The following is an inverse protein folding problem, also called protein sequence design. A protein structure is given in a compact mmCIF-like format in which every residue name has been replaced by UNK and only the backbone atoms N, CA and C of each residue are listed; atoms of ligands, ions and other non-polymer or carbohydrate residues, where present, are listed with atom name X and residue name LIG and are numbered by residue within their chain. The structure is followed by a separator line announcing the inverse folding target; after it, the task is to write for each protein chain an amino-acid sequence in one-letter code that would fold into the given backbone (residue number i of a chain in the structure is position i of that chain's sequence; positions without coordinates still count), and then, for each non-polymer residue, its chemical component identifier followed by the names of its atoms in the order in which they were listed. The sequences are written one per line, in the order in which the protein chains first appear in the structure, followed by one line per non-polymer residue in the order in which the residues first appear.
data_IF_069474230409
#
_entry.id   IF_069474230409
#
_cell.length_a   1.000
_cell.length_b   1.000
_cell.length_c   1.000
_cell.angle_alpha   90.00
_cell.angle_beta   90.00
_cell.angle_gamma   90.00
#
_symmetry.space_group_name_H-M   'P 1'
#
loop_
_entity.id
_entity.type
_entity.pdbx_description
1 polymer ?
#
# COMPACT_ATOMS: atom_id res chain seq x y z
N UNK A 1 13.54 8.38 -10.47
CA UNK A 1 12.50 7.85 -10.72
C UNK A 1 12.72 5.80 -10.53
N UNK A 2 13.97 5.79 -11.01
CA UNK A 2 13.80 4.62 -11.59
C UNK A 2 15.02 3.62 -10.42
N UNK A 3 16.09 4.33 -9.98
CA UNK A 3 16.88 3.37 -9.15
C UNK A 3 16.47 3.36 -7.96
N UNK A 4 15.65 3.40 -7.51
CA UNK A 4 14.89 3.04 -6.04
C UNK A 4 14.40 2.23 -6.68
N UNK A 5 12.64 1.90 -7.47
CA UNK A 5 12.24 0.69 -7.54
C UNK A 5 12.90 -0.35 -7.96
N UNK A 6 14.04 -0.58 -9.18
CA UNK A 6 15.02 -1.35 -9.50
C UNK A 6 15.81 -1.89 -8.02
N UNK A 7 16.19 -1.43 -6.96
CA UNK A 7 16.88 -1.81 -5.90
C UNK A 7 15.87 -2.52 -4.97
N UNK A 8 14.51 -1.99 -5.14
CA UNK A 8 13.32 -2.41 -3.79
C UNK A 8 13.55 -4.00 -4.89
N UNK A 9 13.08 -3.73 -6.36
CA UNK A 9 12.59 -5.17 -6.82
C UNK A 9 13.65 -5.95 -6.99
N UNK A 10 15.21 -5.98 -7.29
CA UNK A 10 16.08 -6.85 -6.26
C UNK A 10 16.19 -7.36 -5.25
N UNK A 11 15.80 -6.26 -4.22
CA UNK A 11 15.99 -7.18 -3.02
C UNK A 11 14.89 -8.20 -2.59
N UNK A 12 13.81 -7.72 -3.20
CA UNK A 12 12.19 -8.49 -3.26
C UNK A 12 12.69 -10.05 -3.80
N UNK A 13 13.30 -9.76 -5.10
CA UNK A 13 14.09 -11.57 -5.93
C UNK A 13 14.95 -12.50 -4.98
N UNK A 14 15.57 -11.43 -3.91
CA UNK A 14 16.45 -12.17 -3.01
C UNK A 14 15.97 -12.51 -1.95
N UNK A 15 15.56 -11.70 -1.24
CA UNK A 15 14.80 -12.11 0.24
C UNK A 15 13.43 -12.47 0.31
N UNK A 16 12.53 -12.13 -0.66
CA UNK A 16 11.01 -12.28 -0.75
C UNK A 16 10.29 -10.99 -0.13
N UNK A 17 9.26 -11.25 -0.26
CA UNK A 17 8.36 -10.27 0.25
C UNK A 17 7.76 -9.78 1.75
N UNK A 18 8.26 -9.62 2.55
CA UNK A 18 8.70 -9.04 4.58
C UNK A 18 7.17 -9.17 4.49
N UNK A 19 5.80 -10.24 4.20
CA UNK A 19 4.91 -10.11 4.78
C UNK A 19 4.56 -10.70 6.40
N UNK A 20 3.83 -10.90 6.98
CA UNK A 20 3.24 -11.68 7.88
C UNK A 20 2.95 -10.68 9.27
N UNK A 21 2.42 -11.59 10.61
CA UNK A 21 1.62 -10.78 11.53
C UNK A 21 2.31 -10.75 12.81
N UNK A 22 2.68 -9.56 13.54
CA UNK A 22 3.64 -9.65 14.78
C UNK A 22 4.93 -9.62 14.75
N UNK A 23 5.45 -9.01 13.07
CA UNK A 23 7.25 -9.69 13.23
C UNK A 23 8.07 -8.57 14.02
N UNK A 24 8.71 -9.79 14.76
CA UNK A 24 9.72 -8.71 15.79
C UNK A 24 11.16 -8.45 15.10
N UNK A 25 11.47 -7.35 15.56
CA UNK A 25 12.75 -6.25 15.11
C UNK A 25 13.76 -7.42 14.55
N UNK A 26 14.18 -8.59 14.88
CA UNK A 26 15.57 -9.77 15.34
C UNK A 26 14.71 -10.41 13.78
N UNK A 27 13.58 -10.55 12.88
CA UNK A 27 13.53 -11.18 12.20
C UNK A 27 13.83 -10.98 11.21
N UNK A 28 14.10 -11.42 9.69
CA UNK A 28 14.97 -11.06 8.58
C UNK A 28 13.96 -10.48 7.93
N UNK A 29 12.21 -10.55 8.01
CA UNK A 29 11.30 -9.98 7.69
C UNK A 29 11.27 -8.65 7.66
N UNK A 30 11.13 -7.81 8.95
CA UNK A 30 11.92 -7.29 9.50
C UNK A 30 12.82 -6.54 9.23
N UNK A 31 14.09 -6.95 8.85
CA UNK A 31 15.33 -6.14 8.79
C UNK A 31 14.86 -5.72 6.54
N UNK A 32 14.36 -6.81 6.36
CA UNK A 32 14.16 -6.82 4.69
C UNK A 32 13.04 -5.38 4.50
N UNK A 33 12.05 -5.23 5.31
CA UNK A 33 11.00 -4.49 5.09
C UNK A 33 11.82 -2.69 5.74
N UNK A 34 12.30 -3.04 6.74
CA UNK A 34 13.07 -1.91 7.16
C UNK A 34 13.74 -1.23 6.03
N UNK A 35 14.94 -2.21 5.63
CA UNK A 35 15.88 -1.70 4.17
C UNK A 35 14.85 -0.93 3.62
N UNK A 36 13.79 -1.71 3.03
CA UNK A 36 12.24 -1.50 1.62
C UNK A 36 12.10 -0.17 1.85
N UNK A 37 11.91 0.41 3.01
CA UNK A 37 11.05 1.41 3.91
C UNK A 37 12.83 2.44 3.76
N UNK A 38 13.41 2.88 3.83
CA UNK A 38 14.79 3.57 3.78
C UNK A 38 14.79 3.94 1.93
N UNK A 39 15.04 2.76 1.40
CA UNK A 39 14.56 2.92 0.02
C UNK A 39 13.50 4.15 -0.84
N UNK A 40 12.52 3.90 -0.13
CA UNK A 40 11.17 4.76 -0.09
C UNK A 40 11.05 5.84 0.38
N UNK A 41 12.28 6.04 0.95
CA UNK A 41 12.47 7.76 1.94
C UNK A 41 12.41 8.58 0.98
N UNK A 42 12.47 8.70 -0.37
CA UNK A 42 12.80 10.06 -0.63
C UNK A 42 11.23 10.49 -1.13
N UNK A 43 10.66 9.46 -1.76
CA UNK A 43 9.12 9.81 -2.09
C UNK A 43 8.02 9.47 -1.13
N UNK A 44 8.33 8.88 -0.06
CA UNK A 44 7.33 8.99 1.83
C UNK A 44 7.83 10.83 2.33
N UNK A 45 8.51 11.03 1.56
CA UNK A 45 9.23 12.66 1.83
C UNK A 45 9.32 13.74 0.83
N UNK A 46 9.36 13.28 -0.28
CA UNK A 46 8.87 14.72 -1.15
C UNK A 46 7.64 14.31 -2.46
N UNK A 47 6.52 13.86 -1.38
CA UNK A 47 5.02 13.60 -1.80
C UNK A 47 4.72 14.24 -3.27
N UNK A 48 5.45 15.37 -3.80
CA UNK A 48 5.28 15.86 -5.49
C UNK A 48 6.31 15.62 -6.25
N UNK A 49 7.20 14.55 -5.85
CA UNK A 49 7.71 13.72 -7.00
C UNK A 49 6.45 12.81 -7.40
N UNK A 50 5.45 11.99 -6.78
CA UNK A 50 4.54 11.51 -7.59
C UNK A 50 3.20 12.17 -8.07
N UNK A 51 2.84 13.32 -7.35
CA UNK A 51 1.96 13.55 -8.33
C UNK A 51 2.32 14.54 -9.53
N UNK A 52 3.87 14.37 -9.78
CA UNK A 52 4.26 14.67 -11.30
C UNK A 52 4.33 13.48 -12.35
N UNK A 53 4.44 12.40 -11.82
CA UNK A 53 3.70 11.02 -12.19
C UNK A 53 2.17 10.75 -12.83
N UNK A 54 1.59 11.69 -11.81
CA UNK A 54 -0.07 11.72 -11.61
C UNK A 54 -0.42 11.92 -13.22
N UNK A 55 -0.12 13.25 -13.25
CA UNK A 55 0.10 14.33 -14.55
C UNK A 55 -0.04 13.44 -15.66
N UNK A 56 0.84 12.44 -16.44
CA UNK A 56 0.61 11.57 -17.17
C UNK A 56 -0.42 10.38 -16.82
N UNK A 57 -1.61 10.09 -17.63
CA UNK A 57 -2.50 8.79 -17.52
C UNK A 57 -1.47 7.61 -17.51
N UNK A 58 -1.73 6.56 -16.63
CA UNK A 58 -1.13 5.36 -16.41
C UNK A 58 0.27 5.12 -15.72
N UNK A 59 1.05 6.32 -16.05
CA UNK A 59 2.57 6.49 -15.30
C UNK A 59 2.81 6.29 -14.16
N UNK A 60 2.16 6.88 -13.23
CA UNK A 60 2.24 6.40 -11.89
C UNK A 60 1.92 5.07 -11.57
N UNK A 61 1.15 4.23 -12.22
CA UNK A 61 0.46 3.02 -12.15
C UNK A 61 1.82 2.13 -12.54
N UNK A 62 2.35 2.23 -13.58
CA UNK A 62 3.65 1.49 -14.47
C UNK A 62 4.24 2.02 -13.51
N UNK A 63 4.52 2.83 -12.83
CA UNK A 63 5.43 3.19 -11.75
C UNK A 63 5.53 2.24 -10.55
N UNK A 64 4.26 2.26 -9.91
CA UNK A 64 4.16 1.78 -8.55
C UNK A 64 4.70 -0.21 -9.49
N UNK A 65 4.16 -0.45 -10.65
CA UNK A 65 4.61 -1.64 -10.73
C UNK A 65 5.85 -2.30 -10.83
N UNK A 66 6.78 -0.95 -10.87
CA UNK A 66 8.48 -0.92 -10.87
C UNK A 66 8.86 -1.40 -9.80
N UNK A 67 8.36 -0.97 -8.40
CA UNK A 67 8.43 -1.11 -7.33
C UNK A 67 7.95 -2.83 -6.85
N UNK A 68 7.17 -3.24 -7.45
CA UNK A 68 7.15 -4.79 -7.21
C UNK A 68 4.89 -4.79 -7.05
N UNK A 69 4.56 -3.68 -7.17
CA UNK A 69 3.24 -3.75 -7.18
C UNK A 69 2.51 -4.61 -8.08
N UNK A 70 1.52 -4.55 -7.99
CA UNK A 70 0.28 -5.00 -9.04
C UNK A 70 -0.94 -3.83 -9.35
N UNK A 71 -0.64 -2.96 -10.04
CA UNK A 71 -1.40 -1.67 -10.52
C UNK A 71 -1.98 -1.88 -12.06
N UNK A 72 -3.31 -1.64 -12.13
CA UNK A 72 -3.55 -1.50 -13.45
C UNK A 72 -3.38 0.29 -13.99
N UNK A 73 -3.09 0.00 -15.51
CA UNK A 73 -2.64 1.72 -16.08
C UNK A 73 -4.37 2.31 -16.30
N UNK A 74 -5.12 1.50 -16.13
CA UNK A 74 -6.84 1.81 -16.27
C UNK A 74 -7.06 2.04 -14.65
N UNK A 75 -6.54 2.10 -13.33
CA UNK A 75 -6.79 2.89 -12.07
C UNK A 75 -6.51 4.21 -12.36
N UNK A 76 -7.48 5.02 -11.31
CA UNK A 76 -7.50 6.77 -10.95
C UNK A 76 -7.04 6.75 -9.79
N UNK A 77 -6.05 7.74 -9.55
CA UNK A 77 -5.41 8.36 -8.43
C UNK A 77 -5.98 9.72 -8.27
N UNK A 78 -6.56 10.09 -7.28
CA UNK A 78 -6.92 11.32 -6.74
C UNK A 78 -5.43 11.87 -5.84
N UNK A 79 -5.40 13.24 -6.27
CA UNK A 79 -4.35 14.14 -5.72
C UNK A 79 -4.27 13.73 -4.72
N UNK A 80 -2.96 13.82 -4.24
CA UNK A 80 -2.47 13.85 -2.67
C UNK A 80 -2.41 12.29 -2.19
N UNK A 81 -2.79 11.47 -2.97
CA UNK A 81 -3.07 9.87 -2.59
C UNK A 81 -1.48 9.34 -2.07
N UNK A 82 -1.42 8.54 -0.74
CA UNK A 82 -0.39 7.99 -0.53
C UNK A 82 0.12 6.52 -0.22
N UNK A 83 0.89 6.02 -0.59
CA UNK A 83 1.12 4.77 -0.86
C UNK A 83 2.69 4.65 -0.22
N UNK A 84 2.63 4.28 1.35
CA UNK A 84 3.11 4.19 2.12
C UNK A 84 4.64 2.47 1.78
N UNK A 85 3.86 1.94 1.59
CA UNK A 85 4.94 0.04 0.93
C UNK A 85 4.43 -0.03 -1.11
N UNK A 86 5.36 0.82 -1.62
CA UNK A 86 4.90 0.80 -2.45
C UNK A 86 4.74 -0.54 -3.42
N UNK A 87 5.44 -1.59 -2.95
CA UNK A 87 5.47 -3.06 -3.14
C UNK A 87 4.67 -4.20 -2.99
N UNK A 88 3.25 -3.41 -2.18
CA UNK A 88 2.61 -3.93 -1.20
C UNK A 88 1.19 -3.80 -1.48
N UNK A 89 1.01 -3.58 -3.04
CA UNK A 89 -0.68 -3.15 -2.97
C UNK A 89 -0.60 -3.45 -4.28
N UNK A 90 -2.05 -4.09 -4.42
CA UNK A 90 -2.78 -4.76 -6.03
C UNK A 90 -4.38 -3.72 -5.93
N UNK A 91 -3.86 -2.83 -7.21
CA UNK A 91 -5.15 -2.32 -7.85
C UNK A 91 -5.58 -2.91 -8.79
N UNK A 92 -7.10 -3.46 -9.08
CA UNK A 92 -7.24 -3.45 -10.61
C UNK A 92 -7.96 -2.48 -11.43
N UNK A 93 -8.52 -3.14 -12.29
CA UNK A 93 -8.90 -2.32 -13.29
C UNK A 93 -9.91 -1.44 -12.65
N UNK A 94 -10.34 -0.29 -13.29
CA UNK A 94 -11.54 0.93 -12.99
C UNK A 94 -11.36 1.20 -11.62
N UNK A 95 -10.66 0.97 -11.03
CA UNK A 95 -10.31 1.13 -8.94
C UNK A 95 -10.30 2.73 -9.72
N UNK A 96 -10.86 3.09 -7.84
CA UNK A 96 -10.52 4.18 -7.80
C UNK A 96 -10.16 4.69 -6.60
N UNK A 97 -8.81 5.67 -6.57
CA UNK A 97 -8.35 6.02 -5.30
C UNK A 97 -8.16 7.30 -5.04
N UNK A 98 -9.39 8.17 -4.22
CA UNK A 98 -9.76 9.42 -3.66
C UNK A 98 -8.42 10.12 -3.44
N UNK A 99 -8.77 11.59 -3.54
CA UNK A 99 -7.82 12.14 -2.82
C UNK A 99 -7.77 11.86 -1.65
N UNK A 100 -6.10 12.26 -1.32
CA UNK A 100 -5.74 12.35 0.45
C UNK A 100 -5.77 10.72 0.99
N UNK A 101 -6.11 9.65 0.40
CA UNK A 101 -6.27 8.33 0.41
C UNK A 101 -4.69 7.99 0.97
N UNK A 102 -4.65 7.22 1.87
CA UNK A 102 -3.48 6.47 3.22
C UNK A 102 -3.54 5.09 2.40
N UNK A 103 -2.49 4.56 1.91
CA UNK A 103 -2.49 3.34 2.02
C UNK A 103 -1.22 2.47 2.50
N UNK A 104 -1.78 2.12 3.94
CA UNK A 104 -0.42 1.63 4.74
C UNK A 104 -0.41 -0.09 4.54
N UNK A 105 0.41 -0.31 4.15
CA UNK A 105 0.69 -2.35 4.18
C UNK A 105 1.40 -2.20 5.33
N UNK A 106 1.33 -1.66 6.36
CA UNK A 106 2.20 -1.86 7.84
C UNK A 106 1.66 -1.23 8.86
N UNK A 107 1.70 -1.84 9.71
CA UNK A 107 1.44 -1.32 10.98
C UNK A 107 2.28 -1.88 12.33
N UNK A 108 3.04 -0.43 13.18
CA UNK A 108 3.76 -1.14 14.48
C UNK A 108 2.42 -0.88 15.29
N UNK A 109 3.01 -2.27 16.38
CA UNK A 109 2.38 -2.07 17.62
C UNK A 109 3.25 -2.77 18.46
N UNK A 110 2.86 -2.77 20.03
CA UNK A 110 3.77 -3.39 21.05
C UNK A 110 2.94 -4.81 20.85
N UNK A 111 4.32 -5.75 21.36
CA UNK A 111 4.01 -7.05 22.05
C UNK A 111 3.54 -7.13 23.45
N UNK A 112 2.88 -8.13 23.27
CA UNK A 112 2.11 -8.46 25.13
C UNK A 112 3.69 -8.25 26.14
N UNK A 113 4.72 -8.11 26.10
CA UNK A 113 6.16 -7.72 26.77
C UNK A 113 6.45 -6.71 26.38
N UNK A 114 5.66 -5.66 25.95
CA UNK A 114 5.99 -4.42 25.69
C UNK A 114 7.26 -4.28 24.31
N UNK A 115 7.61 -5.31 23.65
CA UNK A 115 8.44 -5.08 22.77
C UNK A 115 7.86 -4.38 21.53
N UNK A 116 8.53 -3.84 20.46
CA UNK A 116 7.86 -3.56 19.13
C UNK A 116 7.95 -4.69 17.77
N UNK A 117 6.65 -4.61 17.51
CA UNK A 117 6.56 -5.64 17.11
C UNK A 117 5.39 -5.09 15.44
N UNK A 118 5.27 -5.72 14.17
CA UNK A 118 5.23 -5.07 12.97
C UNK A 118 4.53 -5.91 12.45
N UNK A 119 3.28 -4.97 11.85
CA UNK A 119 2.07 -6.60 11.15
C UNK A 119 2.29 -5.88 9.50
N UNK A 120 2.88 -6.67 8.65
CA UNK A 120 3.30 -5.84 6.89
C UNK A 120 1.81 -7.27 6.17
N UNK A 121 1.22 -6.42 5.62
CA UNK A 121 -0.11 -7.32 4.53
C UNK A 121 -0.05 -6.50 2.96
N UNK A 122 -0.46 -6.97 2.26
CA UNK A 122 -0.52 -6.85 0.93
C UNK A 122 -2.09 -5.91 1.13
N UNK A 123 -2.32 -4.90 0.47
CA UNK A 123 -3.71 -3.80 0.15
C UNK A 123 -4.18 -4.72 -0.94
N UNK A 124 -5.46 -5.26 -1.31
CA UNK A 124 -6.27 -5.14 -2.44
C UNK A 124 -7.44 -4.54 -2.52
N UNK A 125 -6.90 -3.79 -3.41
CA UNK A 125 -8.59 -3.13 -4.58
C UNK A 125 -9.21 -3.70 -5.74
N UNK A 126 -10.24 -3.94 -5.46
CA UNK A 126 -10.37 -4.68 -6.78
C UNK A 126 -11.09 -4.47 -7.40
N UNK A 127 -11.22 -4.84 -8.97
CA UNK A 127 -12.18 -4.36 -9.65
C UNK A 127 -12.97 -3.26 -9.57
N UNK A 128 -13.19 -2.13 -10.20
CA UNK A 128 -14.19 -1.36 -10.19
C UNK A 128 -14.32 -0.39 -8.68
N UNK A 129 -13.76 -1.33 -7.75
CA UNK A 129 -13.75 -0.29 -6.12
C UNK A 129 -13.16 1.03 -6.11
N UNK A 130 -14.36 2.09 -5.40
CA UNK A 130 -13.85 3.35 -5.07
C UNK A 130 -13.83 2.98 -3.88
N UNK A 131 -12.34 4.25 -2.86
CA UNK A 131 -11.62 4.79 -2.66
C UNK A 131 -12.20 6.06 -2.12
N UNK A 132 -13.20 6.23 -1.33
CA UNK A 132 -13.39 7.49 -0.66
C UNK A 132 -12.21 8.51 -0.43
N UNK A 133 -12.33 9.87 -0.46
CA UNK A 133 -11.73 11.27 -0.18
C UNK A 133 -10.79 10.84 1.25
N UNK A 134 -9.80 10.48 1.48
CA UNK A 134 -9.28 10.85 3.15
C UNK A 134 -9.17 9.59 3.94
N UNK A 135 -9.82 8.34 3.15
CA UNK A 135 -9.78 7.26 4.00
C UNK A 135 -8.54 6.82 4.15
N UNK A 136 -8.16 5.96 5.21
CA UNK A 136 -7.20 5.05 5.86
C UNK A 136 -7.42 4.01 5.28
N UNK A 137 -6.62 2.85 4.70
CA UNK A 137 -6.58 1.55 4.52
C UNK A 137 -5.54 0.71 4.61
N UNK A 138 -5.63 -0.14 6.23
CA UNK A 138 -4.28 -0.37 6.97
C UNK A 138 -4.03 -2.01 6.00
N UNK A 139 -2.81 -2.56 6.60
CA UNK A 139 -2.21 -3.67 6.00
C UNK A 139 -3.26 -4.97 5.92
N UNK A 140 -3.19 -5.34 5.18
CA UNK A 140 -3.76 -6.84 4.96
C UNK A 140 -5.17 -6.63 4.14
N UNK A 141 -5.86 -5.18 4.60
CA UNK A 141 -7.21 -4.91 3.31
C UNK A 141 -7.59 -5.12 2.02
N UNK A 142 -8.77 -5.34 2.01
CA UNK A 142 -9.44 -6.08 1.40
C UNK A 142 -10.62 -4.84 0.67
N UNK A 143 -10.97 -4.26 0.17
CA UNK A 143 -12.04 -3.80 -0.65
C UNK A 143 -12.30 -4.55 -2.08
N UNK A 144 -14.04 -5.33 -1.97
CA UNK A 144 -14.00 -6.13 -2.95
C UNK A 144 -14.67 -5.52 -4.22
N UNK A 145 -14.93 -5.93 -5.14
CA UNK A 145 -14.96 -5.30 -7.22
C UNK A 145 -16.31 -4.99 -6.53
N UNK A 146 -16.66 -3.58 -6.84
CA UNK A 146 -17.53 -2.76 -7.30
C UNK A 146 -18.29 -2.00 -6.20
N UNK A 147 -17.23 -2.17 -5.28
CA UNK A 147 -17.56 -1.73 -3.76
C UNK A 147 -17.27 -0.30 -3.57
N UNK A 148 -17.93 0.59 -2.61
CA UNK A 148 -17.34 1.92 -2.04
C UNK A 148 -17.22 2.33 -0.82
N UNK A 149 -15.99 2.47 -0.61
CA UNK A 149 -15.54 2.74 0.99
C UNK A 149 -15.75 4.12 1.38
N UNK A 150 -16.54 4.68 2.20
CA UNK A 150 -16.87 6.18 2.14
C UNK A 150 -15.66 6.99 2.28
N UNK A 151 -15.95 8.32 1.94
CA UNK A 151 -14.84 9.26 2.60
C UNK A 151 -14.41 9.16 4.34
N UNK A 152 -13.26 9.70 4.72
CA UNK A 152 -12.40 9.56 5.92
C UNK A 152 -12.48 8.54 6.67
N UNK A 153 -13.25 7.31 5.81
CA UNK A 153 -13.26 6.27 6.50
C UNK A 153 -11.82 5.22 6.89
N UNK A 154 -11.79 4.83 8.05
CA UNK A 154 -10.80 3.99 8.64
C UNK A 154 -10.96 2.42 8.59
N UNK A 155 -10.31 1.52 7.58
CA UNK A 155 -10.27 0.34 7.72
C UNK A 155 -8.85 -0.21 8.39
N UNK A 156 -9.21 -0.99 9.59
CA UNK A 156 -8.50 -1.62 10.38
C UNK A 156 -7.59 -2.69 9.55
N UNK A 157 -6.69 -3.18 10.09
CA UNK A 157 -5.71 -4.40 9.73
C UNK A 157 -6.30 -5.23 9.74
N UNK A 158 -6.35 -6.46 8.03
CA UNK A 158 -6.82 -7.53 8.16
C UNK A 158 -8.58 -7.42 7.58
N UNK A 159 -9.47 -6.45 7.42
CA UNK A 159 -10.47 -6.40 7.25
C UNK A 159 -10.52 -6.33 5.69
N UNK A 160 -12.06 -7.16 5.19
CA UNK A 160 -12.55 -7.14 3.94
C UNK A 160 -14.02 -5.85 3.69
N UNK A 161 -13.90 -4.99 3.12
CA UNK A 161 -15.17 -4.22 2.79
C UNK A 161 -16.26 -4.99 1.78
N UNK A 162 -17.18 -5.37 2.15
CA UNK A 162 -18.00 -6.24 1.31
C UNK A 162 -19.78 -5.64 1.52
N UNK A 163 -20.43 -5.39 0.65
CA UNK A 163 -21.54 -5.03 0.99
C UNK A 163 -21.88 -3.81 1.95
N UNK A 164 -21.24 -2.99 1.07
CA UNK A 164 -21.13 -1.64 2.02
C UNK A 164 -21.32 -1.28 3.24
N UNK A 165 -20.58 -2.69 4.23
CA UNK A 165 -19.97 -2.52 5.46
C UNK A 165 -18.57 -3.06 5.63
N UNK A 166 -17.83 -3.13 6.85
CA UNK A 166 -16.99 -4.21 7.16
C UNK A 166 -16.70 -5.04 7.68
N UNK A 167 -16.11 -6.38 6.83
CA UNK A 167 -16.08 -7.52 7.59
C UNK A 167 -15.00 -7.91 7.70
N UNK A 168 -14.85 -8.57 9.13
CA UNK A 168 -13.46 -9.35 9.63
C UNK A 168 -13.23 -10.71 8.97
N UNK A 169 -11.95 -10.35 8.66
CA UNK A 169 -11.31 -11.13 7.53
C UNK A 169 -10.60 -12.01 8.79
#
# INVERSE_FOLDING_TARGET
YFVPPIACRLTLLFFGRPEGRRIGQQSAAYKTWWFLTQIQMLFNRLHFLEEMLRLVPGAYAVWLNLWGSKVSVLSFWGPQSNVFDRYLIQVERGAVVGSGVKLSSHLGLLDEDGGYVIDIALITISEGAIIGAEALIGPGCRVEAHEMVPASRKLQPYSTWRKGRKVKG
#
